data_IF_206323395086
#
_entry.id   IF_206323395086
#
_cell.length_a   1.000
_cell.length_b   1.000
_cell.length_c   1.000
_cell.angle_alpha   90.00
_cell.angle_beta   90.00
_cell.angle_gamma   90.00
#
_symmetry.space_group_name_H-M   'P 1'
#
loop_
_entity.id
_entity.type
_entity.pdbx_description
1 polymer ?
#
# COMPACT_ATOMS: atom_id res chain seq x y z
N UNK A 1 -31.44 35.26 32.17
CA UNK A 1 -29.74 34.95 31.62
C UNK A 1 -29.83 34.58 32.08
N UNK A 2 -29.94 32.92 32.18
CA UNK A 2 -28.98 31.55 32.70
C UNK A 2 -28.61 30.44 31.74
N UNK A 3 -29.26 30.79 30.53
CA UNK A 3 -29.68 29.47 29.97
C UNK A 3 -28.96 29.66 28.19
N UNK A 4 -28.00 30.71 28.24
CA UNK A 4 -26.97 31.22 27.02
C UNK A 4 -25.88 30.69 27.04
N UNK A 5 -25.52 30.28 28.72
CA UNK A 5 -24.20 29.89 29.03
C UNK A 5 -23.84 28.70 28.28
N UNK A 6 -24.33 27.61 28.53
CA UNK A 6 -24.28 26.35 27.76
C UNK A 6 -24.54 25.76 26.84
N UNK A 7 -24.50 26.82 25.79
CA UNK A 7 -24.89 26.65 24.24
C UNK A 7 -23.23 26.87 23.60
N UNK A 8 -22.47 27.57 24.35
CA UNK A 8 -21.31 27.81 24.19
C UNK A 8 -19.93 26.82 23.77
N UNK A 9 -20.61 26.18 25.63
CA UNK A 9 -19.98 25.21 25.94
C UNK A 9 -19.41 23.91 24.72
N UNK A 10 -20.84 23.87 24.46
CA UNK A 10 -21.03 22.40 23.31
C UNK A 10 -20.09 22.55 21.82
N UNK A 11 -20.15 24.01 21.76
CA UNK A 11 -19.71 24.06 20.20
C UNK A 11 -18.13 24.30 19.92
N UNK A 12 -17.48 23.95 20.96
CA UNK A 12 -15.93 23.56 20.72
C UNK A 12 -15.15 21.92 20.64
N UNK A 13 -15.69 21.09 20.40
CA UNK A 13 -15.96 20.26 20.57
C UNK A 13 -15.82 19.28 18.94
N UNK A 14 -16.55 20.21 17.75
CA UNK A 14 -16.29 19.38 16.15
C UNK A 14 -15.13 20.05 15.57
N UNK A 15 -13.35 20.56 16.03
CA UNK A 15 -12.36 21.30 15.49
C UNK A 15 -11.56 20.03 14.82
N UNK A 16 -11.41 18.84 15.83
CA UNK A 16 -10.28 18.18 15.51
C UNK A 16 -10.59 16.55 15.25
N UNK A 17 -10.76 17.00 13.47
CA UNK A 17 -10.39 15.17 13.15
C UNK A 17 -9.67 16.33 11.91
N UNK A 18 -8.19 16.40 12.21
CA UNK A 18 -7.31 16.70 10.94
C UNK A 18 -6.84 14.73 10.89
N UNK A 19 -7.79 14.42 9.73
CA UNK A 19 -7.01 12.96 9.60
C UNK A 19 -5.63 13.21 8.99
N UNK A 20 -4.46 12.81 9.10
CA UNK A 20 -3.22 12.76 9.28
C UNK A 20 -3.14 11.92 8.13
N UNK A 21 -3.14 12.36 6.72
CA UNK A 21 -2.45 10.84 5.45
C UNK A 21 -1.45 10.49 5.88
N UNK A 22 -1.43 9.11 6.79
CA UNK A 22 -0.85 8.38 7.05
C UNK A 22 0.43 7.64 6.17
N UNK A 23 1.60 9.11 6.14
CA UNK A 23 2.44 8.52 4.59
C UNK A 23 3.25 7.38 5.17
N UNK A 24 2.50 6.69 4.34
CA UNK A 24 3.52 4.60 4.35
C UNK A 24 4.77 5.06 4.23
N UNK A 25 5.55 4.57 5.20
CA UNK A 25 6.87 4.31 5.28
C UNK A 25 7.51 2.81 3.82
N UNK A 26 8.37 3.39 3.26
CA UNK A 26 8.89 2.24 2.50
C UNK A 26 9.42 1.40 3.32
N UNK A 27 8.88 0.05 2.86
CA UNK A 27 9.61 -1.38 3.12
C UNK A 27 10.39 -2.00 2.42
N UNK A 28 10.94 -3.16 2.47
CA UNK A 28 11.96 -3.81 1.58
C UNK A 28 10.88 -4.88 1.16
N UNK A 29 11.30 -5.03 0.07
CA UNK A 29 10.21 -6.26 -0.99
C UNK A 29 10.95 -6.56 -1.91
N UNK A 30 10.71 -8.00 -2.40
CA UNK A 30 11.09 -8.33 -3.45
C UNK A 30 10.14 -9.10 -4.10
N UNK A 31 9.51 -8.31 -6.06
CA UNK A 31 8.49 -8.97 -6.11
C UNK A 31 9.02 -10.21 -6.95
N UNK A 32 8.57 -11.13 -6.55
CA UNK A 32 8.90 -12.83 -7.44
C UNK A 32 8.57 -13.04 -8.84
N UNK A 33 7.14 -12.71 -9.31
CA UNK A 33 6.80 -13.19 -10.79
C UNK A 33 5.29 -12.74 -10.69
N UNK A 34 4.86 -13.04 -11.68
CA UNK A 34 3.37 -13.21 -12.04
C UNK A 34 2.93 -14.20 -11.06
N UNK A 35 1.33 -13.57 -10.91
CA UNK A 35 0.94 -15.09 -10.43
C UNK A 35 -0.35 -15.68 -11.29
N UNK A 36 0.45 -16.77 -11.45
CA UNK A 36 -0.27 -18.03 -12.53
C UNK A 36 -1.31 -18.57 -11.94
N UNK A 37 -1.96 -18.70 -10.93
CA UNK A 37 -2.74 -19.19 -10.27
C UNK A 37 -4.33 -19.08 -11.07
N UNK A 38 -4.89 -20.17 -11.20
CA UNK A 38 -6.22 -20.54 -12.68
C UNK A 38 -7.45 -20.13 -11.14
N UNK A 39 -7.52 -19.43 -10.43
CA UNK A 39 -8.91 -18.30 -9.83
C UNK A 39 -9.70 -17.71 -10.18
N UNK A 40 -10.61 -17.12 -10.28
CA UNK A 40 -11.37 -16.09 -10.26
C UNK A 40 -11.16 -14.99 -10.40
N UNK A 41 -10.26 -15.04 -9.07
CA UNK A 41 -9.61 -13.67 -8.22
C UNK A 41 -8.37 -13.64 -7.63
N UNK A 42 -7.50 -13.94 -8.66
CA UNK A 42 -6.13 -14.74 -8.69
C UNK A 42 -5.73 -13.89 -10.28
N UNK A 43 -4.16 -13.64 -9.76
CA UNK A 43 -3.12 -12.80 -10.94
C UNK A 43 -3.06 -11.79 -10.24
N UNK A 44 -2.04 -10.47 -11.52
CA UNK A 44 -1.21 -9.82 -10.91
C UNK A 44 0.36 -10.02 -10.22
N UNK A 45 0.81 -9.95 -9.51
CA UNK A 45 2.32 -9.74 -9.23
C UNK A 45 2.40 -10.52 -8.04
N UNK A 46 3.06 -11.75 -7.30
CA UNK A 46 3.68 -11.96 -6.22
C UNK A 46 4.45 -10.90 -6.02
N UNK A 47 4.48 -10.61 -4.61
CA UNK A 47 6.04 -9.69 -3.56
C UNK A 47 5.52 -10.46 -2.74
N UNK A 48 7.00 -10.58 -1.97
CA UNK A 48 7.91 -10.40 -0.68
C UNK A 48 7.57 -9.61 0.28
N UNK A 49 7.09 -9.02 1.39
CA UNK A 49 7.52 -8.03 2.61
C UNK A 49 7.64 -8.88 4.00
N UNK A 50 8.95 -8.88 4.07
CA UNK A 50 9.35 -9.49 5.18
C UNK A 50 9.10 -11.13 5.11
N UNK A 51 8.41 -12.11 5.59
CA UNK A 51 8.23 -13.10 5.60
C UNK A 51 6.91 -13.46 4.67
N UNK A 52 6.23 -12.54 4.50
CA UNK A 52 4.74 -12.91 3.96
C UNK A 52 5.06 -12.87 2.50
N UNK A 53 4.12 -13.59 1.69
CA UNK A 53 4.14 -13.22 0.50
C UNK A 53 2.69 -12.53 0.09
N UNK A 54 2.23 -11.11 -0.25
CA UNK A 54 1.38 -10.34 -1.12
C UNK A 54 1.02 -10.74 -2.28
N UNK A 55 0.41 -10.23 -2.87
CA UNK A 55 -0.12 -9.81 -4.37
C UNK A 55 -0.28 -8.76 -4.48
N UNK A 56 -0.11 -8.03 -5.84
CA UNK A 56 -0.89 -7.22 -6.42
C UNK A 56 -1.52 -6.71 -7.87
N UNK A 57 -2.32 -5.87 -7.97
CA UNK A 57 -2.78 -5.81 -9.36
C UNK A 57 -2.00 -4.59 -10.47
N UNK A 58 -1.72 -3.42 -9.58
CA UNK A 58 -1.64 -2.50 -10.62
C UNK A 58 0.17 -2.10 -9.69
N UNK A 59 0.17 -1.01 -10.88
CA UNK A 59 1.68 0.14 -10.11
C UNK A 59 0.96 1.13 -10.46
N UNK A 60 1.80 1.64 -8.97
CA UNK A 60 1.23 3.60 -8.75
C UNK A 60 1.25 4.03 -10.36
N UNK A 61 0.65 5.14 -10.20
CA UNK A 61 0.67 5.90 -11.63
C UNK A 61 2.17 6.70 -11.49
N UNK A 62 2.92 6.88 -12.71
CA UNK A 62 3.99 7.03 -12.74
C UNK A 62 5.25 6.64 -12.26
N UNK A 63 4.84 5.21 -12.33
CA UNK A 63 5.94 4.10 -11.49
C UNK A 63 7.04 4.20 -12.67
N UNK A 64 8.24 3.75 -13.03
CA UNK A 64 9.08 3.40 -14.45
C UNK A 64 9.46 1.91 -14.31
N UNK A 65 8.86 1.43 -13.63
CA UNK A 65 9.02 -0.31 -13.61
C UNK A 65 8.14 -0.90 -14.86
N UNK A 66 8.61 -1.64 -15.50
CA UNK A 66 7.90 -2.37 -16.64
C UNK A 66 8.07 -3.66 -16.13
N UNK A 67 7.25 -4.43 -15.25
CA UNK A 67 6.80 -5.86 -14.95
C UNK A 67 6.83 -6.57 -16.02
N UNK A 68 5.75 -6.58 -17.07
CA UNK A 68 6.20 -7.63 -17.84
C UNK A 68 7.51 -7.84 -18.76
N UNK A 69 8.17 -7.12 -18.87
CA UNK A 69 9.34 -7.11 -19.76
C UNK A 69 10.75 -7.41 -18.30
N UNK A 70 10.28 -7.42 -17.23
CA UNK A 70 11.70 -7.57 -16.08
C UNK A 70 11.97 -8.84 -15.67
N UNK A 71 13.51 -8.90 -15.49
CA UNK A 71 13.87 -9.80 -14.98
C UNK A 71 13.58 -9.95 -13.34
N UNK A 72 13.09 -11.54 -13.36
CA UNK A 72 12.60 -11.71 -11.16
C UNK A 72 13.46 -12.45 -11.45
N UNK A 73 14.18 -12.90 -9.71
CA UNK A 73 13.27 -11.44 -8.65
C UNK A 73 13.34 -9.90 -8.71
N UNK A 74 12.80 -9.33 -8.67
CA UNK A 74 13.28 -7.57 -8.48
C UNK A 74 13.10 -7.04 -7.13
N UNK A 75 14.01 -6.69 -6.90
CA UNK A 75 14.24 -5.96 -5.19
C UNK A 75 13.89 -5.24 -5.41
N UNK A 76 12.70 -3.90 -4.57
CA UNK A 76 12.40 -2.63 -4.90
C UNK A 76 11.78 -2.51 -3.36
N UNK A 77 11.85 -0.92 -3.03
CA UNK A 77 11.16 -0.73 -1.97
C UNK A 77 10.12 -0.26 -2.55
N UNK A 78 9.08 -0.56 -1.49
CA UNK A 78 7.59 -0.16 -1.65
C UNK A 78 6.56 0.41 -0.32
N UNK A 79 6.14 1.53 -0.69
CA UNK A 79 4.97 2.10 -0.10
C UNK A 79 3.43 1.02 -0.02
N UNK A 80 2.77 0.38 1.24
CA UNK A 80 2.01 -0.41 0.48
C UNK A 80 0.71 -0.14 1.87
N UNK A 81 -0.31 -0.46 1.32
CA UNK A 81 -1.87 -0.79 1.92
C UNK A 81 -2.36 -2.35 1.84
N UNK A 82 -2.97 -2.57 2.76
CA UNK A 82 -3.37 -4.05 2.71
C UNK A 82 -4.77 -3.40 1.95
N UNK A 83 -5.44 -4.60 0.94
CA UNK A 83 -6.38 -4.26 1.12
C UNK A 83 -7.74 -5.35 1.54
N UNK A 84 -8.48 -4.89 2.44
CA UNK A 84 -9.25 -5.75 3.50
C UNK A 84 -10.25 -6.44 2.93
N UNK A 85 -10.85 -5.90 1.30
CA UNK A 85 -11.36 -6.54 0.43
C UNK A 85 -11.37 -7.12 -0.26
N UNK A 86 -10.22 -7.72 -0.81
CA UNK A 86 -9.26 -8.75 -1.34
C UNK A 86 -9.92 -10.41 -1.31
N UNK A 87 -10.16 -11.12 -2.16
CA UNK A 87 -10.74 -12.05 -1.82
C UNK A 87 -9.81 -12.91 -1.42
N UNK A 88 -8.44 -12.94 -1.65
CA UNK A 88 -7.54 -14.41 -1.05
C UNK A 88 -7.06 -13.56 0.53
N UNK A 89 -7.46 -12.03 1.00
CA UNK A 89 -6.68 -11.50 1.97
C UNK A 89 -5.11 -11.10 1.83
N UNK A 90 -4.71 -11.17 0.99
CA UNK A 90 -3.23 -11.72 0.42
C UNK A 90 -2.98 -10.17 -0.20
N UNK A 91 -4.21 -9.47 -0.92
CA UNK A 91 -3.80 -8.59 -1.90
C UNK A 91 -3.42 -7.38 -1.02
N UNK A 92 -2.70 -6.35 -1.65
CA UNK A 92 -2.16 -5.03 -1.26
C UNK A 92 -2.16 -4.17 -2.06
N UNK A 93 -2.57 -2.50 -2.35
CA UNK A 93 -2.42 -1.68 -3.06
C UNK A 93 -0.61 -1.17 -2.35
N UNK A 94 0.06 -0.59 -3.98
CA UNK A 94 0.90 -0.46 -4.18
C UNK A 94 1.21 1.19 -4.31
N UNK A 95 1.18 1.98 -2.98
CA UNK A 95 0.81 3.67 -2.84
C UNK A 95 2.22 4.54 -3.61
N UNK A 96 3.42 3.66 -3.45
CA UNK A 96 4.59 4.45 -3.68
C UNK A 96 5.87 3.39 -4.00
N UNK A 97 6.62 3.25 -5.40
CA UNK A 97 7.56 2.04 -5.49
C UNK A 97 8.59 2.49 -6.48
N UNK A 98 9.91 2.06 -5.68
CA UNK A 98 11.15 2.12 -6.52
C UNK A 98 11.88 1.13 -6.82
N UNK A 99 13.00 0.73 -7.93
CA UNK A 99 13.91 -0.21 -7.76
C UNK A 99 14.45 -0.19 -6.70
N UNK A 100 14.84 -1.12 -6.43
CA UNK A 100 16.32 -1.31 -5.32
C UNK A 100 17.87 -0.83 -5.84
N UNK A 101 18.55 0.04 -6.13
CA UNK A 101 19.61 -0.30 -6.03
C UNK A 101 20.69 -0.95 -5.33
N UNK A 102 21.24 -2.63 -5.62
CA UNK A 102 21.81 -3.40 -5.22
C UNK A 102 23.43 -2.12 -5.26
N UNK A 103 23.66 -1.77 -4.33
CA UNK A 103 24.78 -1.21 -3.87
C UNK A 103 26.17 -2.36 -4.26
N UNK A 104 27.07 -2.24 -5.46
CA UNK A 104 27.73 -3.22 -5.43
C UNK A 104 28.73 -3.00 -4.44
N UNK A 105 29.46 -4.00 -4.28
CA UNK A 105 30.36 -4.10 -2.98
C UNK A 105 31.79 -3.40 -3.88
#
# INVERSE_FOLDING_TARGET
>A
MKNLIFVVFLSCLFFSACGMKQDTAFQKATITGPDLRMCACCGGWFINIGEKTYRFYQLPAGSQLNLKNAEFPLKVDVAWEKNKKGCKGDEIFIEKIKKRKDKFP
#
